data_IF_577951173787
#
_entry.id   IF_577951173787
#
_cell.length_a   1.000
_cell.length_b   1.000
_cell.length_c   1.000
_cell.angle_alpha   90.00
_cell.angle_beta   90.00
_cell.angle_gamma   90.00
#
_symmetry.space_group_name_H-M   'P 1'
#
loop_
_entity.id
_entity.type
_entity.pdbx_description
1 polymer ?
#
# COMPACT_ATOMS: atom_id res chain seq x y z
N UNK A 1 12.00 29.87 7.96
CA UNK A 1 11.03 30.32 7.55
C UNK A 1 9.81 29.71 6.56
N UNK A 2 11.27 29.80 4.99
CA UNK A 2 10.54 28.98 3.78
C UNK A 2 11.24 27.00 4.13
N UNK A 3 12.21 26.96 4.78
CA UNK A 3 12.32 25.70 4.97
C UNK A 3 11.46 25.12 6.10
N UNK A 4 11.26 25.72 6.77
CA UNK A 4 10.45 24.93 7.89
C UNK A 4 8.49 24.03 7.68
N UNK A 5 8.23 25.05 6.45
CA UNK A 5 7.15 24.79 5.57
C UNK A 5 7.72 22.87 4.72
N UNK A 6 8.76 23.21 4.15
CA UNK A 6 9.02 21.84 3.43
C UNK A 6 9.81 21.05 4.23
N UNK A 7 9.98 21.05 5.55
CA UNK A 7 10.15 19.96 6.46
C UNK A 7 9.06 19.49 7.01
N UNK A 8 7.75 20.17 7.11
CA UNK A 8 6.33 20.22 7.79
C UNK A 8 5.97 19.25 6.69
N UNK A 9 5.88 19.41 5.37
CA UNK A 9 5.13 18.74 4.12
C UNK A 9 6.01 17.54 3.91
N UNK A 10 7.23 17.66 3.91
CA UNK A 10 7.57 15.85 4.57
C UNK A 10 7.50 14.94 5.14
N UNK A 11 7.38 15.34 6.61
CA UNK A 11 7.10 14.86 7.74
C UNK A 11 6.02 14.11 7.29
N UNK A 12 4.52 15.28 6.95
CA UNK A 12 3.20 14.74 6.65
C UNK A 12 3.20 13.63 5.51
N UNK A 13 4.00 14.03 4.23
CA UNK A 13 4.26 12.66 2.94
C UNK A 13 4.74 11.31 3.77
N UNK A 14 5.72 11.08 4.42
CA UNK A 14 6.59 10.05 5.41
C UNK A 14 5.29 9.66 6.18
N UNK A 15 4.66 10.46 7.24
CA UNK A 15 3.72 10.19 7.98
C UNK A 15 2.13 8.83 7.06
N UNK A 16 1.77 9.78 6.04
CA UNK A 16 0.95 8.97 5.29
C UNK A 16 1.84 7.78 4.60
N UNK A 17 2.76 7.55 4.19
CA UNK A 17 3.23 6.46 3.30
C UNK A 17 3.36 5.39 4.56
N UNK A 18 3.67 5.74 5.90
CA UNK A 18 3.62 4.73 6.83
C UNK A 18 2.05 4.55 7.31
N UNK A 19 1.19 5.05 6.83
CA UNK A 19 -0.26 4.75 7.10
C UNK A 19 -0.80 3.82 5.98
N UNK A 20 -0.59 4.42 4.66
CA UNK A 20 -0.67 3.07 3.74
C UNK A 20 0.26 1.88 3.98
N UNK A 21 1.16 1.96 4.43
CA UNK A 21 2.09 0.46 4.65
C UNK A 21 1.57 -0.22 5.45
N UNK A 22 0.85 0.63 6.75
CA UNK A 22 0.60 -0.20 8.02
C UNK A 22 -1.09 -0.64 7.29
N UNK A 23 -1.73 -0.25 6.46
CA UNK A 23 -2.79 -0.91 6.30
C UNK A 23 -2.60 -1.81 5.13
N UNK A 24 -1.54 -1.92 4.51
CA UNK A 24 -1.19 -3.03 3.40
C UNK A 24 -0.65 -4.12 3.94
N UNK A 25 0.33 -4.02 5.47
CA UNK A 25 0.95 -5.04 5.88
C UNK A 25 0.02 -5.66 6.87
N UNK A 26 -0.89 -5.16 7.50
CA UNK A 26 -1.95 -5.82 8.07
C UNK A 26 -2.91 -6.63 7.52
N UNK A 27 -3.03 -7.94 8.04
CA UNK A 27 -3.77 -8.94 7.57
C UNK A 27 -4.86 -8.63 8.26
N UNK A 28 -6.13 -8.48 7.02
CA UNK A 28 -7.93 -8.58 7.54
C UNK A 28 -7.64 -9.50 8.87
N UNK A 29 -8.59 -9.05 10.22
CA UNK A 29 -8.64 -9.62 11.17
C UNK A 29 -7.44 -10.31 11.84
N UNK A 30 -6.38 -9.71 11.64
CA UNK A 30 -5.35 -9.79 12.46
C UNK A 30 -5.40 -9.29 13.67
N UNK A 31 -5.65 -7.64 13.93
CA UNK A 31 -6.41 -6.93 14.75
C UNK A 31 -7.47 -7.69 15.52
N UNK A 32 -7.08 -8.05 16.54
CA UNK A 32 -8.21 -8.80 17.57
C UNK A 32 -9.31 -7.55 17.84
N UNK A 33 -8.79 -6.31 18.20
CA UNK A 33 -9.76 -5.30 18.54
C UNK A 33 -10.10 -4.64 17.40
N UNK A 34 -9.83 -4.75 16.37
CA UNK A 34 -10.47 -3.99 14.68
C UNK A 34 -10.45 -5.21 13.88
N UNK A 35 -10.98 -6.26 13.89
CA UNK A 35 -11.08 -7.59 12.60
C UNK A 35 -10.85 -6.89 11.54
N UNK A 36 -11.91 -5.50 11.24
CA UNK A 36 -12.09 -5.16 9.96
C UNK A 36 -10.55 -4.35 9.47
N UNK A 37 -10.30 -4.03 9.88
CA UNK A 37 -8.72 -3.36 10.04
C UNK A 37 -7.75 -4.33 8.87
N UNK A 38 -7.23 -3.45 7.83
CA UNK A 38 -6.14 -4.21 6.95
C UNK A 38 -6.72 -4.58 5.46
N UNK A 39 -5.99 -5.24 4.76
CA UNK A 39 -6.18 -5.65 3.70
C UNK A 39 -5.92 -7.22 3.21
N UNK A 40 -6.79 -7.76 2.54
CA UNK A 40 -6.66 -9.13 1.89
C UNK A 40 -5.83 -9.13 0.47
N UNK A 41 -4.68 -8.53 0.28
CA UNK A 41 -4.69 -8.60 -1.17
C UNK A 41 -3.33 -10.05 -1.04
N UNK A 42 -2.65 -10.22 0.12
CA UNK A 42 -2.22 -11.49 0.49
C UNK A 42 -2.53 -13.16 -0.05
N UNK A 43 -3.80 -13.11 0.06
CA UNK A 43 -4.51 -14.20 -0.25
C UNK A 43 -4.11 -15.34 -2.29
N UNK A 44 -4.15 -13.72 -2.81
CA UNK A 44 -4.13 -14.01 -4.47
C UNK A 44 -2.43 -13.46 -4.66
N UNK A 45 -0.96 -13.99 -3.91
CA UNK A 45 0.46 -13.75 -4.61
C UNK A 45 0.69 -14.84 -5.11
N UNK A 46 0.50 -15.80 -4.74
CA UNK A 46 0.30 -17.33 -5.53
C UNK A 46 -0.43 -17.71 -6.66
N UNK A 47 -1.52 -16.71 -6.67
CA UNK A 47 -2.11 -16.87 -8.05
C UNK A 47 -1.55 -16.22 -8.97
N UNK A 48 -1.61 -16.93 -10.56
CA UNK A 48 -1.30 -16.32 -11.49
C UNK A 48 -1.41 -14.71 -12.14
N UNK A 49 -0.13 -13.66 -12.31
CA UNK A 49 -0.96 -12.46 -12.30
C UNK A 49 -2.20 -11.43 -13.30
N UNK A 50 -2.15 -12.37 -14.13
CA UNK A 50 -3.61 -11.93 -15.15
C UNK A 50 -4.87 -12.07 -13.90
N UNK A 51 -4.88 -13.20 -13.07
CA UNK A 51 -6.18 -13.36 -12.53
C UNK A 51 -5.71 -12.65 -10.72
N UNK A 52 -5.16 -12.25 -10.38
CA UNK A 52 -4.48 -12.14 -9.11
C UNK A 52 -4.49 -9.93 -9.18
N UNK A 53 -4.47 -9.91 -10.41
CA UNK A 53 -4.17 -8.41 -10.34
C UNK A 53 -5.48 -7.87 -10.27
N UNK A 54 -6.72 -7.68 -10.15
CA UNK A 54 -8.11 -7.22 -10.46
C UNK A 54 -8.64 -7.28 -9.14
N UNK A 55 -8.20 -8.80 -8.55
CA UNK A 55 -8.25 -9.07 -6.82
C UNK A 55 -7.06 -8.03 -5.99
N UNK A 56 -6.24 -8.17 -6.12
CA UNK A 56 -5.37 -7.31 -5.18
C UNK A 56 -5.73 -5.94 -5.42
N UNK A 57 -6.17 -5.42 -6.42
CA UNK A 57 -6.12 -3.81 -7.08
C UNK A 57 -7.27 -3.66 -5.84
N UNK A 58 -8.47 -4.54 -6.27
CA UNK A 58 -9.77 -4.18 -5.51
C UNK A 58 -9.21 -3.95 -3.89
N UNK A 59 -8.93 -4.91 -3.38
CA UNK A 59 -8.70 -5.02 -2.34
C UNK A 59 -7.80 -3.95 -1.23
N UNK A 60 -6.66 -3.55 -2.17
CA UNK A 60 -6.07 -2.31 -2.24
C UNK A 60 -6.93 -1.16 -1.98
N UNK A 61 -7.60 -0.79 -2.85
CA UNK A 61 -7.94 0.10 -3.25
C UNK A 61 -9.19 0.53 -1.93
N UNK A 62 -9.95 -0.61 -1.36
CA UNK A 62 -11.19 -0.47 -0.76
C UNK A 62 -10.29 -0.56 0.60
N UNK A 63 -8.82 -0.79 0.94
CA UNK A 63 -8.58 -0.73 2.44
C UNK A 63 -8.25 0.80 2.31
N UNK A 64 -7.57 0.90 1.16
CA UNK A 64 -6.98 2.63 1.29
C UNK A 64 -8.17 3.61 1.54
N UNK A 65 -8.93 3.26 0.57
CA UNK A 65 -10.26 4.07 0.95
C UNK A 65 -11.09 4.28 1.98
N UNK A 66 -11.11 2.73 2.99
CA UNK A 66 -11.68 2.49 4.13
C UNK A 66 -10.65 3.37 5.68
N UNK A 67 -9.67 2.93 5.30
CA UNK A 67 -8.51 3.47 6.18
C UNK A 67 -7.83 4.78 6.36
N UNK A 68 -7.44 5.21 5.53
CA UNK A 68 -6.18 6.24 5.38
C UNK A 68 -6.98 7.85 4.28
N UNK A 69 -8.23 7.84 5.24
CA UNK A 69 -9.29 9.18 4.99
C UNK A 69 -8.59 10.57 4.57
N UNK A 70 -7.07 10.27 5.31
CA UNK A 70 -6.28 12.12 5.00
C UNK A 70 -6.09 11.90 3.21
N UNK A 71 -6.23 10.91 2.99
CA UNK A 71 -5.64 10.88 1.22
C UNK A 71 -6.71 11.04 -0.15
N UNK A 72 -6.86 11.24 -1.19
CA UNK A 72 -7.52 10.71 -2.16
C UNK A 72 -6.73 10.32 -3.02
N UNK A 73 -7.18 8.46 -3.46
CA UNK A 73 -6.75 7.35 -3.93
C UNK A 73 -6.53 7.79 -5.56
N UNK A 74 -5.68 8.18 -6.46
CA UNK A 74 -5.75 8.74 -7.78
C UNK A 74 -5.35 7.57 -8.40
N UNK A 75 -4.58 6.52 -8.09
CA UNK A 75 -4.27 4.97 -9.23
C UNK A 75 -3.48 3.77 -7.84
N UNK A 76 -3.83 2.65 -8.45
CA UNK A 76 -3.50 1.46 -8.23
C UNK A 76 -2.67 1.10 -9.45
N UNK A 77 -1.32 0.79 -9.16
CA UNK A 77 -0.67 -0.45 -10.01
C UNK A 77 -0.05 -1.51 -9.67
N UNK A 78 -0.24 -2.71 -10.09
CA UNK A 78 0.33 -3.96 -9.42
C UNK A 78 1.08 -4.51 -10.79
N UNK A 79 2.28 -4.36 -10.93
CA UNK A 79 3.14 -4.87 -11.91
C UNK A 79 4.12 -6.33 -11.54
N UNK A 80 4.53 -7.12 -11.90
CA UNK A 80 5.02 -7.93 -11.97
C UNK A 80 6.77 -7.56 -13.03
N UNK A 81 7.69 -8.26 -11.98
CA UNK A 81 9.10 -8.40 -12.28
C UNK A 81 9.66 -9.84 -12.53
N UNK A 82 10.44 -10.10 -13.57
CA UNK A 82 10.96 -11.05 -13.61
C UNK A 82 12.11 -11.43 -13.30
N UNK A 83 12.67 -11.40 -12.28
CA UNK A 83 14.30 -11.44 -11.84
C UNK A 83 15.07 -12.60 -11.63
N UNK A 84 15.93 -13.23 -12.13
CA UNK A 84 16.97 -14.66 -12.44
C UNK A 84 16.42 -15.46 -11.36
N UNK A 85 15.00 -15.86 -12.22
CA UNK A 85 13.91 -17.28 -12.19
C UNK A 85 12.52 -16.72 -10.72
N UNK A 86 13.29 -15.40 -10.01
CA UNK A 86 11.86 -15.13 -9.39
C UNK A 86 11.27 -14.02 -9.79
N UNK A 87 9.76 -14.48 -9.69
CA UNK A 87 8.85 -13.90 -10.20
C UNK A 87 8.23 -12.75 -8.69
N UNK A 88 8.07 -11.42 -8.49
CA UNK A 88 8.10 -10.23 -7.97
C UNK A 88 6.98 -9.78 -8.60
N UNK A 89 5.66 -9.59 -7.23
CA UNK A 89 5.10 -8.43 -7.64
C UNK A 89 5.27 -7.21 -6.59
N UNK A 90 5.31 -5.87 -7.76
CA UNK A 90 5.74 -4.33 -7.37
C UNK A 90 3.93 -4.02 -7.01
N UNK A 91 3.47 -3.23 -5.84
CA UNK A 91 2.26 -2.74 -5.92
C UNK A 91 2.90 -0.78 -5.95
N UNK A 92 2.19 -0.31 -6.66
CA UNK A 92 2.20 1.01 -6.70
C UNK A 92 1.09 1.73 -6.75
N UNK A 93 0.91 2.98 -5.60
CA UNK A 93 -0.24 3.77 -4.92
C UNK A 93 0.26 4.67 -5.03
N UNK A 94 -0.68 5.23 -5.69
CA UNK A 94 -0.74 6.94 -6.26
C UNK A 94 -1.94 7.73 -5.17
N UNK A 95 -1.29 8.95 -4.73
CA UNK A 95 -2.27 9.46 -4.04
C UNK A 95 -2.11 10.98 -3.78
N UNK A 96 -3.06 11.90 -3.52
CA UNK A 96 -2.98 13.49 -2.75
C UNK A 96 -3.65 13.39 -1.88
N UNK A 97 -3.20 14.91 -1.05
CA UNK A 97 -3.63 15.27 0.01
C UNK A 97 -5.22 15.19 -0.28
N UNK A 98 -6.38 15.00 0.46
CA UNK A 98 -7.76 15.25 0.79
C UNK A 98 -7.73 16.85 0.64
N UNK A 99 -7.69 16.98 1.93
CA UNK A 99 -7.56 18.93 1.92
C UNK A 99 -7.21 19.75 0.57
N UNK A 100 -6.45 19.66 -0.01
CA UNK A 100 -6.32 19.96 -1.25
C UNK A 100 -4.67 21.02 -1.04
N UNK A 101 -4.08 20.59 -0.20
CA UNK A 101 -2.81 21.47 0.39
C UNK A 101 -1.99 21.23 -0.72
N UNK A 102 -2.20 19.68 -1.42
CA UNK A 102 -0.93 19.72 -2.37
C UNK A 102 -1.57 19.37 -3.69
N UNK A 103 -1.91 19.84 -4.90
CA UNK A 103 -1.98 19.15 -5.78
C UNK A 103 -1.13 18.22 -6.73
N UNK A 104 0.26 18.23 -5.84
CA UNK A 104 1.10 17.38 -6.29
C UNK A 104 0.76 15.77 -5.73
N UNK A 105 0.99 14.95 -6.65
CA UNK A 105 0.98 13.44 -6.80
C UNK A 105 2.03 12.90 -6.10
N UNK A 106 1.36 12.11 -5.53
CA UNK A 106 3.00 11.66 -3.99
C UNK A 106 2.37 9.53 -4.83
N UNK A 107 3.64 9.07 -4.27
CA UNK A 107 4.15 7.24 -4.63
C UNK A 107 4.09 6.41 -3.70
N UNK A 108 3.43 5.74 -3.20
CA UNK A 108 3.94 5.03 -2.27
C UNK A 108 4.29 3.76 -3.22
N UNK A 109 5.56 3.29 -3.23
CA UNK A 109 5.99 2.02 -3.88
C UNK A 109 6.15 0.77 -2.65
N UNK A 110 5.72 -0.01 -3.22
CA UNK A 110 5.97 -1.64 -1.88
C UNK A 110 5.95 -2.55 -2.92
N UNK A 111 7.03 -3.31 -2.52
CA UNK A 111 7.22 -4.84 -2.69
C UNK A 111 6.09 -5.80 -2.46
N UNK A 112 5.45 -6.47 -2.83
CA UNK A 112 4.05 -7.21 -2.14
C UNK A 112 5.09 -8.40 -1.34
N UNK A 113 6.29 -9.18 -2.14
CA UNK A 113 7.37 -10.09 -1.52
C UNK A 113 7.97 -9.54 -0.17
N UNK A 114 8.13 -8.48 -0.34
CA UNK A 114 8.72 -7.52 1.55
C UNK A 114 7.72 -7.40 2.65
N UNK A 115 6.43 -7.55 1.61
CA UNK A 115 5.44 -6.89 2.63
C UNK A 115 5.34 -9.12 2.90
N UNK A 116 5.26 -9.92 2.43
CA UNK A 116 5.27 -11.12 3.02
C UNK A 116 6.34 -11.61 3.89
N UNK A 117 7.13 -11.46 3.68
CA UNK A 117 8.39 -11.72 4.51
C UNK A 117 8.46 -10.77 6.01
N UNK A 118 7.77 -9.69 5.91
CA UNK A 118 7.55 -9.31 7.07
C UNK A 118 6.66 -9.76 8.14
N UNK A 119 5.83 -10.35 7.25
CA UNK A 119 4.34 -10.78 8.24
C UNK A 119 4.37 -11.87 9.21
N UNK A 120 5.98 -12.96 9.15
CA UNK A 120 6.19 -14.08 9.44
C UNK A 120 5.87 -15.17 8.23
N UNK A 121 4.89 -15.40 7.53
CA UNK A 121 4.24 -15.87 6.63
C UNK A 121 5.50 -17.24 5.83
N UNK A 122 6.21 -16.38 5.54
CA UNK A 122 7.60 -17.26 5.20
C UNK A 122 8.54 -17.96 6.15
N UNK A 123 8.18 -19.43 6.46
CA UNK A 123 8.31 -20.40 6.88
C UNK A 123 8.30 -21.81 5.66
N UNK A 124 9.14 -21.77 5.08
CA UNK A 124 10.20 -22.93 4.58
C UNK A 124 10.61 -22.82 2.97
#
# INVERSE_FOLDING_TARGET
>A
MLNDRAARLATDVDDIHQEVLLVLYTPLGADIHRPDFGCEWWQWIDSPINYARPHIVRAVVSAIERWVIRIELVRVVLTQRDDNNYASKDLLVEWKFADGVAEQIFSSNVRLDDLLASLGVITQ
#
